data_IF_669447931469
#
_entry.id   IF_669447931469
#
_cell.length_a   1.000
_cell.length_b   1.000
_cell.length_c   1.000
_cell.angle_alpha   90.00
_cell.angle_beta   90.00
_cell.angle_gamma   90.00
#
_symmetry.space_group_name_H-M   'P 1'
#
loop_
_entity.id
_entity.type
_entity.pdbx_description
1 polymer ?
#
# COMPACT_ATOMS: atom_id res chain seq x y z
N UNK A 1 5.04 -63.10 -1.24
CA UNK A 1 6.13 -62.31 -0.56
C UNK A 1 6.95 -61.30 -0.89
N UNK A 2 7.04 -60.68 -1.69
CA UNK A 2 8.20 -59.93 -2.42
C UNK A 2 8.16 -58.91 -1.49
N UNK A 3 9.06 -58.46 -0.51
CA UNK A 3 9.61 -57.28 -0.27
C UNK A 3 10.39 -56.29 -1.71
N UNK A 4 9.63 -55.16 -2.05
CA UNK A 4 10.05 -54.14 -2.87
C UNK A 4 11.37 -53.60 -2.11
N UNK A 5 12.42 -53.82 -2.80
CA UNK A 5 13.62 -53.04 -2.04
C UNK A 5 13.76 -51.36 -2.27
N UNK A 6 13.58 -50.38 -1.64
CA UNK A 6 13.64 -49.09 -1.63
C UNK A 6 15.23 -48.73 -2.20
N UNK A 7 15.52 -48.11 -3.12
CA UNK A 7 17.37 -47.48 -3.66
C UNK A 7 17.15 -46.70 -2.87
N UNK A 8 18.09 -47.13 -1.73
CA UNK A 8 18.82 -45.58 -0.33
C UNK A 8 19.35 -45.03 -0.95
N UNK A 9 19.06 -43.37 -1.15
CA UNK A 9 19.22 -42.19 -1.78
C UNK A 9 20.88 -42.05 -1.24
N UNK A 10 21.93 -41.50 -1.72
CA UNK A 10 23.44 -41.18 -1.65
C UNK A 10 23.12 -40.09 -0.80
N UNK A 11 23.40 -40.09 0.63
CA UNK A 11 23.43 -38.69 1.40
C UNK A 11 24.84 -38.31 1.27
N UNK A 12 25.19 -36.80 1.30
CA UNK A 12 26.08 -36.07 0.49
C UNK A 12 26.51 -34.99 2.01
N UNK A 13 27.56 -35.13 2.45
CA UNK A 13 28.04 -34.04 3.67
C UNK A 13 27.90 -32.77 3.39
N UNK A 14 27.25 -32.13 4.23
CA UNK A 14 26.80 -31.39 4.59
C UNK A 14 28.06 -30.00 4.66
N UNK A 15 27.80 -28.74 3.65
CA UNK A 15 29.19 -28.25 3.05
C UNK A 15 29.55 -26.91 4.76
N UNK A 16 28.74 -26.71 5.50
CA UNK A 16 29.02 -26.79 6.56
C UNK A 16 28.61 -27.04 7.69
N UNK A 17 29.25 -26.90 8.72
CA UNK A 17 28.97 -27.56 10.34
C UNK A 17 28.06 -26.97 10.97
N UNK A 18 26.85 -27.71 11.62
CA UNK A 18 25.38 -27.40 12.63
C UNK A 18 25.65 -26.20 13.34
N UNK A 19 26.88 -26.10 14.00
CA UNK A 19 26.90 -24.27 14.57
C UNK A 19 27.59 -24.03 14.17
N UNK A 20 28.32 -23.55 13.01
CA UNK A 20 28.50 -22.94 12.19
C UNK A 20 27.15 -21.92 11.30
N UNK A 21 26.54 -23.30 10.52
CA UNK A 21 24.87 -22.89 10.25
C UNK A 21 24.48 -22.41 11.06
N UNK A 22 23.71 -22.88 12.25
CA UNK A 22 22.78 -22.00 13.29
C UNK A 22 23.15 -21.01 13.53
N UNK A 23 24.44 -20.30 13.82
CA UNK A 23 25.40 -19.07 14.16
C UNK A 23 25.10 -18.18 12.89
N UNK A 24 24.84 -18.14 11.70
CA UNK A 24 25.29 -17.68 10.21
C UNK A 24 26.63 -17.46 10.33
N UNK A 25 27.70 -17.56 10.44
CA UNK A 25 29.32 -17.66 10.61
C UNK A 25 29.57 -18.56 9.29
N UNK A 26 30.67 -18.43 8.94
CA UNK A 26 31.66 -18.54 7.64
C UNK A 26 32.25 -19.78 8.35
N UNK A 27 31.88 -21.05 7.75
CA UNK A 27 32.63 -22.42 7.92
C UNK A 27 33.71 -22.73 7.11
N UNK A 28 35.15 -22.86 7.60
CA UNK A 28 36.40 -22.71 6.77
C UNK A 28 36.21 -24.60 6.39
N UNK A 29 35.34 -25.53 6.81
CA UNK A 29 35.08 -26.87 6.64
C UNK A 29 36.49 -27.75 6.97
N UNK A 30 37.48 -27.36 7.51
CA UNK A 30 38.53 -28.05 8.20
C UNK A 30 38.05 -29.41 9.14
N UNK A 31 38.92 -30.60 8.93
CA UNK A 31 38.19 -31.96 9.80
C UNK A 31 39.41 -32.09 10.87
N UNK A 32 38.97 -32.21 11.93
CA UNK A 32 37.71 -32.99 12.59
C UNK A 32 36.51 -31.93 13.10
N UNK A 33 37.82 -30.21 13.07
CA UNK A 33 36.93 -29.23 13.64
C UNK A 33 37.01 -28.24 12.59
N UNK A 34 36.12 -26.89 12.66
CA UNK A 34 36.37 -26.01 11.61
C UNK A 34 37.32 -24.90 12.85
N UNK A 35 37.88 -23.47 12.07
CA UNK A 35 38.76 -22.97 13.23
C UNK A 35 37.60 -22.08 13.97
N UNK A 36 36.37 -21.72 13.45
CA UNK A 36 35.50 -21.32 14.00
C UNK A 36 34.80 -21.80 15.12
N UNK A 37 34.85 -23.18 15.11
CA UNK A 37 34.61 -24.05 16.44
C UNK A 37 35.49 -24.21 17.63
N UNK A 38 36.78 -24.17 17.18
CA UNK A 38 37.32 -23.83 18.01
C UNK A 38 37.89 -23.23 18.70
N UNK A 39 37.67 -22.01 17.93
CA UNK A 39 38.07 -20.64 18.69
C UNK A 39 36.89 -20.08 19.82
N UNK A 40 35.93 -20.88 19.39
CA UNK A 40 34.27 -20.43 20.47
C UNK A 40 34.03 -21.77 21.04
N UNK A 41 34.96 -22.48 21.23
CA UNK A 41 34.86 -24.26 22.07
C UNK A 41 33.62 -24.88 22.20
N UNK A 42 33.14 -24.77 21.08
CA UNK A 42 32.18 -25.53 20.56
C UNK A 42 31.82 -26.78 19.93
N UNK A 43 31.47 -27.72 19.86
CA UNK A 43 31.30 -29.38 19.40
C UNK A 43 30.99 -28.75 17.70
N UNK A 44 31.63 -29.15 16.83
CA UNK A 44 31.79 -29.22 15.07
C UNK A 44 31.27 -30.51 14.65
N UNK A 45 29.59 -30.40 14.56
CA UNK A 45 29.17 -31.81 13.76
C UNK A 45 28.72 -31.67 12.61
N UNK A 46 29.29 -32.33 11.70
CA UNK A 46 28.74 -32.40 9.79
C UNK A 46 27.72 -33.79 9.86
N UNK A 47 26.86 -32.94 9.69
CA UNK A 47 25.37 -33.82 9.33
C UNK A 47 25.18 -34.41 7.64
N UNK A 48 24.94 -35.74 7.23
CA UNK A 48 24.30 -36.32 6.69
C UNK A 48 23.31 -35.48 6.00
N UNK A 49 22.96 -34.98 4.25
CA UNK A 49 22.08 -34.38 4.29
C UNK A 49 21.52 -35.24 2.92
N UNK A 50 20.16 -35.52 2.88
CA UNK A 50 19.25 -36.10 1.24
C UNK A 50 19.81 -34.81 0.73
N UNK A 51 19.60 -34.80 -0.46
CA UNK A 51 19.75 -34.00 -1.82
C UNK A 51 17.87 -33.71 -1.77
N UNK A 52 17.63 -32.90 -1.65
CA UNK A 52 16.24 -32.44 -2.44
C UNK A 52 16.36 -32.22 -3.99
N UNK A 53 15.80 -32.66 -4.56
CA UNK A 53 15.33 -33.26 -5.82
C UNK A 53 15.07 -31.94 -6.53
N UNK A 54 15.74 -31.06 -7.18
CA UNK A 54 15.08 -30.02 -8.24
C UNK A 54 14.81 -31.12 -9.03
N UNK A 55 13.24 -30.22 -9.81
CA UNK A 55 12.93 -30.68 -11.24
C UNK A 55 13.86 -30.01 -12.42
N UNK A 56 14.13 -31.36 -13.27
CA UNK A 56 14.75 -31.00 -14.24
C UNK A 56 14.12 -29.67 -14.78
N UNK A 57 15.41 -28.90 -15.81
CA UNK A 57 14.92 -28.10 -16.37
C UNK A 57 14.36 -28.56 -18.08
N UNK A 58 14.57 -29.57 -18.23
CA UNK A 58 14.16 -30.14 -19.43
C UNK A 58 12.46 -30.81 -19.22
N UNK A 59 11.88 -31.30 -17.80
CA UNK A 59 10.64 -31.45 -17.43
C UNK A 59 10.02 -30.75 -17.55
N UNK A 60 10.52 -29.49 -16.86
CA UNK A 60 10.01 -27.84 -17.24
C UNK A 60 9.69 -27.39 -18.14
N UNK A 61 10.39 -27.67 -19.31
CA UNK A 61 10.06 -27.00 -20.62
C UNK A 61 9.03 -28.42 -20.88
N UNK A 62 9.09 -29.12 -20.58
CA UNK A 62 7.91 -29.99 -21.53
C UNK A 62 6.79 -30.18 -20.70
N UNK A 63 6.47 -29.35 -19.53
CA UNK A 63 5.07 -29.54 -19.00
C UNK A 63 5.10 -27.85 -19.31
N UNK A 64 5.44 -26.67 -19.51
CA UNK A 64 5.39 -25.68 -20.19
C UNK A 64 5.04 -25.87 -21.51
N UNK A 65 5.64 -26.86 -22.37
CA UNK A 65 5.31 -27.16 -23.56
C UNK A 65 3.54 -27.68 -24.41
N UNK A 66 3.82 -28.58 -23.08
CA UNK A 66 2.09 -29.06 -22.90
C UNK A 66 0.89 -28.05 -22.23
N UNK A 67 1.43 -27.31 -21.23
CA UNK A 67 0.60 -25.97 -20.84
C UNK A 67 -0.04 -25.06 -22.00
N UNK A 68 1.14 -24.84 -22.75
CA UNK A 68 0.49 -24.10 -23.96
C UNK A 68 -0.37 -24.61 -24.85
N UNK A 69 0.08 -25.73 -25.25
CA UNK A 69 -0.69 -26.81 -26.21
C UNK A 69 -2.41 -26.59 -25.78
N UNK A 70 -2.58 -26.99 -24.80
CA UNK A 70 -3.81 -26.69 -23.53
C UNK A 70 -4.56 -25.22 -24.17
N UNK A 71 -3.59 -24.59 -23.31
CA UNK A 71 -4.10 -23.07 -23.11
C UNK A 71 -4.64 -23.00 -24.85
N UNK A 72 -3.69 -22.86 -25.89
CA UNK A 72 -4.30 -22.74 -27.31
C UNK A 72 -5.66 -22.82 -28.00
N UNK A 73 -5.85 -25.07 -27.39
CA UNK A 73 -7.04 -25.51 -27.18
C UNK A 73 -8.20 -24.32 -26.80
N UNK A 74 -7.99 -24.01 -25.45
CA UNK A 74 -9.09 -23.54 -24.56
C UNK A 74 -9.56 -22.08 -25.33
N UNK A 75 -8.48 -21.27 -25.86
CA UNK A 75 -8.86 -20.22 -26.67
C UNK A 75 -9.25 -20.31 -28.02
N UNK A 76 -9.02 -21.31 -28.87
CA UNK A 76 -9.83 -21.67 -29.99
C UNK A 76 -11.41 -22.36 -29.72
N UNK A 77 -11.64 -22.84 -28.78
CA UNK A 77 -13.58 -23.23 -28.02
C UNK A 77 -14.07 -22.23 -28.03
N UNK A 78 -13.14 -21.14 -27.01
CA UNK A 78 -13.84 -19.54 -26.57
C UNK A 78 -14.07 -18.74 -27.80
N UNK A 79 -13.75 -18.60 -28.79
CA UNK A 79 -13.68 -17.78 -29.98
C UNK A 79 -14.07 -18.61 -31.30
N UNK A 80 -14.52 -20.14 -31.25
CA UNK A 80 -15.63 -20.86 -32.29
C UNK A 80 -16.73 -20.72 -32.48
N UNK A 81 -17.41 -20.84 -33.08
CA UNK A 81 -19.15 -20.98 -32.76
C UNK A 81 -19.73 -21.97 -32.38
N UNK A 82 -20.87 -22.04 -31.89
CA UNK A 82 -21.47 -23.55 -31.46
C UNK A 82 -21.04 -24.79 -31.98
N UNK A 83 -20.98 -24.51 -33.41
CA UNK A 83 -21.02 -25.50 -34.69
C UNK A 83 -19.68 -25.82 -34.35
N UNK A 84 -18.47 -25.30 -34.45
CA UNK A 84 -16.98 -25.03 -34.76
C UNK A 84 -16.36 -25.88 -33.14
N UNK A 85 -17.54 -25.58 -31.84
CA UNK A 85 -16.82 -26.55 -31.16
C UNK A 85 -16.46 -27.86 -30.65
N UNK A 86 -17.79 -28.47 -31.56
CA UNK A 86 -18.07 -29.36 -31.86
C UNK A 86 -16.84 -30.35 -32.61
N UNK A 87 -16.43 -29.64 -33.67
CA UNK A 87 -15.57 -30.41 -34.61
C UNK A 87 -14.05 -29.89 -33.87
N UNK A 88 -14.02 -29.23 -32.82
CA UNK A 88 -12.83 -29.09 -32.17
C UNK A 88 -12.47 -29.99 -31.31
N UNK A 89 -13.60 -30.29 -30.01
CA UNK A 89 -13.53 -31.43 -29.19
C UNK A 89 -13.53 -32.85 -30.02
N UNK A 90 -14.24 -33.18 -31.01
CA UNK A 90 -13.89 -34.04 -31.83
C UNK A 90 -12.43 -34.57 -32.29
N UNK A 91 -11.15 -33.32 -32.52
CA UNK A 91 -10.18 -33.40 -32.76
C UNK A 91 -9.20 -33.72 -31.99
N UNK A 92 -9.32 -33.73 -30.41
CA UNK A 92 -8.99 -34.05 -29.62
C UNK A 92 -8.49 -35.11 -28.62
N UNK A 93 -8.01 -36.34 -29.26
CA UNK A 93 -7.71 -37.48 -28.82
C UNK A 93 -7.08 -37.63 -27.29
N UNK A 94 -7.84 -38.62 -26.19
CA UNK A 94 -7.40 -38.82 -24.74
C UNK A 94 -7.07 -40.23 -24.46
N UNK A 95 -6.21 -40.20 -24.36
CA UNK A 95 -5.27 -41.33 -23.85
C UNK A 95 -5.02 -42.01 -22.92
N UNK A 96 -5.39 -42.85 -22.33
CA UNK A 96 -5.25 -43.51 -20.72
C UNK A 96 -5.31 -42.09 -19.90
N UNK A 97 -6.47 -41.75 -20.23
CA UNK A 97 -6.87 -40.39 -19.60
C UNK A 97 -6.43 -38.56 -19.33
N UNK A 98 -5.21 -38.79 -20.78
CA UNK A 98 -4.98 -38.20 -20.80
C UNK A 98 -5.07 -37.21 -21.75
N UNK A 99 -5.20 -36.16 -22.47
CA UNK A 99 -5.70 -34.91 -23.51
C UNK A 99 -4.18 -35.12 -24.08
N UNK A 100 -3.88 -35.28 -25.10
CA UNK A 100 -2.58 -35.46 -25.89
C UNK A 100 -3.20 -34.59 -27.34
N UNK A 101 -2.57 -33.24 -27.20
CA UNK A 101 -2.44 -32.06 -28.30
C UNK A 101 -1.43 -32.29 -29.15
N UNK A 102 -1.46 -32.53 -30.43
CA UNK A 102 -0.49 -32.51 -31.31
C UNK A 102 -0.10 -30.97 -31.48
N UNK A 103 1.30 -30.47 -31.52
CA UNK A 103 1.53 -29.17 -31.83
C UNK A 103 1.65 -29.01 -33.73
N UNK A 104 0.73 -28.57 -34.26
CA UNK A 104 1.22 -28.49 -36.03
C UNK A 104 1.93 -27.15 -36.12
N UNK A 105 2.94 -26.97 -36.39
CA UNK A 105 3.62 -25.79 -36.75
C UNK A 105 3.33 -25.34 -38.40
N UNK A 106 2.84 -24.33 -38.94
CA UNK A 106 2.79 -23.74 -40.58
C UNK A 106 3.76 -23.20 -40.87
N UNK A 107 4.63 -24.15 -41.45
CA UNK A 107 5.71 -23.46 -42.57
C UNK A 107 5.11 -22.61 -43.76
N UNK A 108 5.53 -21.66 -44.59
CA UNK A 108 5.37 -21.12 -45.58
C UNK A 108 4.15 -20.91 -45.94
N UNK A 109 3.68 -19.54 -46.53
CA UNK A 109 3.14 -19.01 -47.83
C UNK A 109 4.24 -17.47 -48.07
N UNK A 110 5.16 -17.94 -49.21
CA UNK A 110 5.67 -16.91 -50.20
C UNK A 110 4.79 -16.02 -50.81
N UNK A 111 4.91 -14.84 -51.07
CA UNK A 111 4.63 -13.92 -51.63
C UNK A 111 5.18 -12.36 -51.54
N UNK A 112 5.91 -11.86 -52.09
CA UNK A 112 5.65 -10.73 -53.05
C UNK A 112 5.68 -9.33 -52.09
N UNK A 113 6.72 -8.71 -52.29
CA UNK A 113 7.19 -7.36 -52.02
C UNK A 113 6.82 -6.34 -53.05
N UNK A 114 6.39 -4.74 -53.15
CA UNK A 114 7.11 -3.93 -54.07
C UNK A 114 7.63 -2.72 -52.86
N UNK A 115 9.07 -2.38 -53.32
CA UNK A 115 10.15 -1.22 -53.64
C UNK A 115 9.37 -0.14 -52.90
N UNK A 116 10.44 0.58 -52.20
CA UNK A 116 11.13 1.91 -52.26
C UNK A 116 12.65 2.11 -51.42
N UNK A 117 13.73 1.70 -51.98
CA UNK A 117 14.25 3.16 -52.35
C UNK A 117 15.01 3.69 -51.36
N UNK A 118 16.56 3.45 -51.15
CA UNK A 118 17.73 4.14 -51.05
C UNK A 118 17.98 5.47 -49.77
N UNK A 119 18.64 5.53 -48.96
CA UNK A 119 20.11 6.03 -48.96
C UNK A 119 19.75 7.65 -48.33
N UNK A 120 20.05 7.81 -46.82
CA UNK A 120 21.27 8.03 -46.49
C UNK A 120 21.65 8.50 -44.97
N UNK A 121 22.56 7.67 -44.06
CA UNK A 121 22.62 8.09 -42.94
C UNK A 121 23.20 9.37 -42.48
N UNK A 122 22.71 9.21 -41.07
CA UNK A 122 23.60 10.06 -40.59
C UNK A 122 23.40 10.22 -38.87
N UNK A 123 24.87 9.78 -38.09
CA UNK A 123 24.91 9.77 -36.86
C UNK A 123 24.38 11.17 -36.05
N UNK A 124 23.08 11.33 -35.26
CA UNK A 124 23.59 11.80 -33.85
C UNK A 124 23.20 11.11 -32.72
N UNK A 125 24.23 11.02 -31.39
CA UNK A 125 24.00 10.59 -30.41
C UNK A 125 22.95 12.31 -29.83
N UNK A 126 21.70 11.34 -29.22
CA UNK A 126 21.25 12.67 -28.32
C UNK A 126 20.08 11.78 -26.75
N UNK A 127 21.11 12.19 -26.07
CA UNK A 127 21.07 12.27 -24.93
C UNK A 127 19.15 12.08 -24.51
N UNK A 128 18.52 11.38 -24.53
CA UNK A 128 16.86 12.01 -24.18
C UNK A 128 16.43 11.58 -22.49
N UNK A 129 16.68 12.71 -21.76
CA UNK A 129 15.99 12.97 -20.56
C UNK A 129 14.68 13.62 -20.60
N UNK A 130 13.81 12.90 -21.61
CA UNK A 130 12.94 12.95 -21.40
C UNK A 130 11.27 12.31 -20.65
N UNK A 131 11.66 12.28 -19.27
CA UNK A 131 10.29 11.90 -18.61
C UNK A 131 9.14 12.15 -19.18
N UNK A 132 8.32 11.06 -20.01
CA UNK A 132 7.09 11.04 -20.04
C UNK A 132 6.36 11.25 -19.23
N UNK A 133 5.33 11.48 -19.59
CA UNK A 133 3.85 11.23 -18.64
C UNK A 133 3.73 9.46 -19.47
N UNK A 134 3.99 8.84 -18.06
CA UNK A 134 3.66 7.43 -17.90
C UNK A 134 2.07 7.57 -17.28
N UNK A 135 1.18 7.01 -18.14
CA UNK A 135 0.44 6.16 -18.04
C UNK A 135 0.23 4.59 -16.87
N UNK A 136 -0.41 4.71 -15.99
CA UNK A 136 -0.62 3.82 -14.78
C UNK A 136 -1.05 2.41 -15.74
N UNK A 137 0.31 1.96 -16.60
CA UNK A 137 0.79 1.21 -17.22
C UNK A 137 1.22 0.15 -16.01
N UNK A 138 0.53 -1.25 -16.06
CA UNK A 138 0.61 -2.22 -15.12
C UNK A 138 2.06 -2.96 -14.93
N UNK A 139 2.92 -2.70 -14.28
CA UNK A 139 4.14 -3.52 -13.84
C UNK A 139 4.02 -4.45 -12.75
N UNK A 140 4.01 -5.42 -13.74
CA UNK A 140 3.68 -6.69 -12.70
C UNK A 140 4.60 -6.91 -11.69
N UNK A 141 4.36 -6.61 -10.21
CA UNK A 141 4.73 -6.22 -9.12
C UNK A 141 4.87 -7.72 -7.95
N UNK A 142 4.07 -8.90 -8.79
CA UNK A 142 4.19 -10.18 -7.96
C UNK A 142 5.86 -10.62 -7.46
N UNK A 143 6.88 -10.34 -8.49
CA UNK A 143 8.26 -10.89 -8.16
C UNK A 143 8.80 -9.70 -6.92
N UNK A 144 7.94 -8.86 -6.34
CA UNK A 144 8.70 -8.01 -5.29
C UNK A 144 8.10 -8.58 -4.10
N UNK A 145 6.90 -9.05 -3.91
CA UNK A 145 6.27 -9.56 -2.89
C UNK A 145 6.17 -11.02 -2.19
N UNK A 146 6.59 -11.07 -1.43
CA UNK A 146 6.64 -12.61 -0.74
C UNK A 146 5.85 -12.84 0.23
N UNK A 147 5.83 -14.11 0.69
CA UNK A 147 4.67 -14.61 1.78
C UNK A 147 5.78 -15.46 2.79
N UNK A 148 5.92 -14.34 3.81
CA UNK A 148 6.58 -15.13 5.30
C UNK A 148 6.15 -16.41 6.12
N UNK A 149 6.63 -17.21 6.43
CA UNK A 149 6.24 -18.47 7.38
C UNK A 149 5.08 -18.34 8.18
N UNK A 150 4.71 -16.93 8.34
CA UNK A 150 3.93 -16.78 9.10
C UNK A 150 2.14 -16.45 8.59
N UNK A 151 2.64 -16.73 6.43
CA UNK A 151 1.01 -16.54 5.89
C UNK A 151 1.10 -14.49 6.06
N UNK A 152 1.92 -14.20 6.12
CA UNK A 152 2.21 -12.20 6.25
C UNK A 152 2.86 -12.08 4.72
N UNK A 153 2.44 -11.21 3.89
CA UNK A 153 3.07 -10.65 2.61
C UNK A 153 4.33 -9.66 3.56
N UNK A 154 5.55 -10.08 2.86
CA UNK A 154 6.79 -9.49 3.17
C UNK A 154 7.16 -9.16 1.53
N UNK A 155 8.05 -7.84 1.58
CA UNK A 155 8.49 -7.22 0.37
C UNK A 155 10.13 -7.39 0.26
N UNK A 156 11.04 -7.85 -0.65
CA UNK A 156 12.60 -8.09 -0.42
C UNK A 156 12.78 -8.97 0.70
N UNK A 157 13.67 -10.06 -0.03
CA UNK A 157 14.46 -11.01 0.92
C UNK A 157 15.97 -10.61 1.06
N UNK A 158 16.28 -11.24 1.55
CA UNK A 158 18.08 -10.64 2.15
C UNK A 158 18.79 -10.98 1.34
N UNK A 159 19.06 -11.08 -0.10
CA UNK A 159 19.95 -10.60 -1.19
C UNK A 159 19.07 -10.04 -2.41
N UNK A 160 18.64 -8.59 -2.36
CA UNK A 160 17.69 -8.96 -3.71
C UNK A 160 18.85 -9.01 -4.77
N UNK A 161 18.27 -10.39 -5.93
CA UNK A 161 18.73 -10.35 -6.73
C UNK A 161 17.74 -11.71 -7.46
N UNK A 162 16.85 -10.91 -7.74
CA UNK A 162 15.47 -11.51 -8.91
C UNK A 162 15.27 -12.85 -8.52
N UNK A 163 14.13 -13.55 -8.48
CA UNK A 163 13.46 -14.28 -9.43
C UNK A 163 11.61 -14.86 -9.41
N UNK A 164 11.58 -15.19 -10.91
CA UNK A 164 10.47 -15.30 -11.19
C UNK A 164 9.58 -14.68 -12.63
N UNK A 165 9.18 -15.97 -13.86
CA UNK A 165 9.02 -15.55 -14.39
C UNK A 165 7.97 -14.77 -14.52
N UNK A 166 7.72 -13.01 -15.82
CA UNK A 166 6.73 -12.23 -15.88
C UNK A 166 5.81 -12.99 -16.98
N UNK A 167 4.44 -13.07 -16.12
CA UNK A 167 3.11 -13.21 -17.19
C UNK A 167 2.53 -11.88 -17.53
N UNK A 168 2.59 -10.69 -18.59
CA UNK A 168 1.61 -9.47 -18.20
C UNK A 168 0.23 -10.26 -18.93
N UNK A 169 -0.76 -9.91 -17.50
CA UNK A 169 -2.12 -9.87 -17.09
C UNK A 169 -2.81 -8.22 -17.95
N UNK A 170 -2.91 -7.96 -19.11
CA UNK A 170 -3.70 -7.07 -19.54
C UNK A 170 -5.11 -6.80 -19.49
N UNK A 171 -5.56 -5.98 -18.58
CA UNK A 171 -6.65 -6.23 -17.37
C UNK A 171 -7.56 -5.28 -18.74
N UNK A 172 -8.64 -5.67 -19.21
CA UNK A 172 -9.45 -5.38 -19.94
C UNK A 172 -10.34 -4.78 -18.79
N UNK A 173 -10.85 -3.79 -18.37
CA UNK A 173 -12.49 -3.16 -17.61
C UNK A 173 -12.84 -4.26 -17.41
N UNK A 174 -13.61 -4.83 -16.51
CA UNK A 174 -14.10 -5.92 -16.47
C UNK A 174 -15.52 -5.69 -15.63
N UNK A 175 -16.31 -6.39 -15.64
CA UNK A 175 -17.56 -6.11 -15.18
C UNK A 175 -17.32 -7.11 -13.46
N UNK A 176 -16.86 -7.60 -13.31
CA UNK A 176 -15.86 -8.19 -11.91
C UNK A 176 -15.24 -6.95 -11.60
N UNK A 177 -14.57 -5.51 -11.81
CA UNK A 177 -14.18 -4.66 -10.81
C UNK A 177 -15.30 -3.74 -10.31
N UNK A 178 -16.31 -3.72 -11.38
CA UNK A 178 -17.86 -2.67 -11.00
C UNK A 178 -18.40 -3.78 -9.30
N UNK A 179 -18.53 -4.66 -9.85
CA UNK A 179 -19.07 -5.98 -9.27
C UNK A 179 -18.20 -6.20 -7.48
N UNK A 180 -17.25 -6.33 -7.31
CA UNK A 180 -16.21 -5.64 -6.13
C UNK A 180 -16.41 -4.56 -5.70
N UNK A 181 -16.47 -3.57 -6.49
CA UNK A 181 -16.85 -2.45 -6.01
C UNK A 181 -18.15 -1.97 -5.40
N UNK A 182 -19.21 -2.27 -5.59
CA UNK A 182 -20.79 -2.54 -5.05
C UNK A 182 -21.12 -3.39 -3.91
N UNK A 183 -20.13 -4.54 -4.30
CA UNK A 183 -19.83 -5.27 -2.50
C UNK A 183 -19.07 -4.39 -1.86
N UNK A 184 -18.15 -3.63 -1.99
CA UNK A 184 -17.28 -3.06 -0.85
C UNK A 184 -18.23 -1.51 -0.23
N UNK A 185 -18.72 -1.27 -0.61
CA UNK A 185 -19.82 -0.54 -0.80
C UNK A 185 -20.91 -0.53 0.06
N UNK A 186 -21.79 -1.87 -0.47
CA UNK A 186 -22.69 -2.45 0.72
C UNK A 186 -21.66 -2.87 1.68
N UNK A 187 -21.01 -3.49 2.03
CA UNK A 187 -20.34 -3.87 3.28
C UNK A 187 -20.21 -2.76 3.97
N UNK A 188 -19.82 -1.45 3.44
CA UNK A 188 -18.99 -0.67 4.36
C UNK A 188 -20.41 0.18 4.85
N UNK A 189 -21.72 0.06 4.37
CA UNK A 189 -22.98 0.30 4.86
C UNK A 189 -23.45 -0.58 5.99
N UNK A 190 -23.23 -2.04 5.57
CA UNK A 190 -23.69 -2.90 6.63
C UNK A 190 -22.75 -2.74 8.01
N UNK A 191 -21.13 -2.29 7.92
CA UNK A 191 -20.76 -1.93 9.12
C UNK A 191 -20.84 -0.67 9.83
N UNK A 192 -21.18 0.26 8.93
CA UNK A 192 -22.16 2.02 9.05
C UNK A 192 -23.28 1.50 10.46
N UNK A 193 -24.06 0.74 9.88
CA UNK A 193 -25.38 0.22 11.03
C UNK A 193 -25.11 -0.47 12.01
N UNK A 194 -24.08 -1.32 12.42
CA UNK A 194 -23.27 -2.02 13.41
C UNK A 194 -22.93 -1.31 14.47
N UNK A 195 -22.55 0.23 13.85
CA UNK A 195 -21.59 0.96 14.76
C UNK A 195 -22.64 0.95 16.00
N UNK A 196 -23.42 1.06 16.41
CA UNK A 196 -24.82 1.20 17.13
C UNK A 196 -24.44 0.08 18.57
N UNK A 197 -23.56 -1.00 18.16
CA UNK A 197 -23.35 -1.97 18.75
C UNK A 197 -22.41 -1.32 20.03
N UNK A 198 -21.90 -0.62 19.58
CA UNK A 198 -20.97 0.14 20.24
C UNK A 198 -21.53 0.44 22.06
N UNK A 199 -22.85 0.82 22.11
CA UNK A 199 -23.19 1.21 23.13
C UNK A 199 -23.15 0.19 23.77
N UNK A 200 -23.19 -1.22 23.89
CA UNK A 200 -23.30 -2.16 24.73
C UNK A 200 -21.73 -2.52 25.16
N UNK A 201 -21.13 -1.84 25.42
CA UNK A 201 -19.61 -1.44 25.90
C UNK A 201 -19.92 -0.81 27.11
N UNK A 202 -19.18 -1.02 28.37
CA UNK A 202 -18.56 -0.29 29.39
C UNK A 202 -17.89 0.55 29.15
N UNK A 203 -16.79 0.47 28.84
CA UNK A 203 -15.65 0.92 28.07
C UNK A 203 -15.12 0.72 26.81
N UNK A 204 -13.95 1.54 26.38
CA UNK A 204 -13.12 1.75 25.93
C UNK A 204 -11.50 1.88 25.71
N UNK A 205 -10.88 0.39 25.87
CA UNK A 205 -9.51 0.49 26.21
C UNK A 205 -9.59 1.43 27.80
N UNK A 206 -10.32 0.94 28.67
CA UNK A 206 -10.36 1.46 30.00
C UNK A 206 -10.77 3.19 30.19
N UNK A 207 -11.37 3.51 29.05
CA UNK A 207 -11.82 5.21 28.59
C UNK A 207 -13.58 4.64 28.69
N UNK A 208 -13.95 5.61 29.47
CA UNK A 208 -15.51 5.23 29.71
C UNK A 208 -16.24 5.45 28.20
N UNK A 209 -17.45 4.56 28.12
CA UNK A 209 -18.32 4.44 26.29
C UNK A 209 -18.68 5.86 26.12
N UNK A 210 -18.95 6.58 26.99
CA UNK A 210 -19.53 8.19 26.21
C UNK A 210 -18.56 8.90 26.03
N UNK A 211 -17.01 8.73 26.85
CA UNK A 211 -16.29 10.09 26.33
C UNK A 211 -15.37 9.40 25.22
N UNK A 212 -15.20 8.13 25.37
CA UNK A 212 -14.51 7.61 24.07
C UNK A 212 -15.55 7.35 22.34
N UNK A 213 -17.01 7.43 22.53
CA UNK A 213 -17.95 7.95 22.07
C UNK A 213 -17.41 9.26 20.98
N UNK A 214 -17.31 10.26 22.00
CA UNK A 214 -16.73 12.01 22.02
C UNK A 214 -15.95 12.26 20.76
N UNK A 215 -14.42 11.59 21.63
CA UNK A 215 -13.74 11.34 21.00
C UNK A 215 -13.35 10.57 19.84
N UNK A 216 -14.36 9.54 19.33
CA UNK A 216 -14.08 9.01 18.10
C UNK A 216 -15.02 9.69 17.13
N UNK A 217 -16.09 10.50 17.31
CA UNK A 217 -17.22 11.12 16.65
C UNK A 217 -16.58 12.86 16.49
N UNK A 218 -15.51 13.26 17.18
CA UNK A 218 -14.89 13.94 16.84
C UNK A 218 -13.92 13.35 15.36
N UNK A 219 -13.13 12.68 16.07
CA UNK A 219 -12.20 11.96 15.01
C UNK A 219 -12.76 11.78 13.11
N UNK A 220 -13.87 10.82 13.17
CA UNK A 220 -14.75 11.00 12.24
C UNK A 220 -15.28 12.03 11.28
N UNK A 221 -15.38 13.25 12.35
CA UNK A 221 -16.28 14.62 11.72
C UNK A 221 -15.24 15.31 11.35
N UNK A 222 -13.79 15.09 11.45
CA UNK A 222 -12.70 16.08 11.16
C UNK A 222 -11.27 15.39 10.82
N UNK A 223 -11.14 14.66 11.81
CA UNK A 223 -9.03 14.42 11.04
C UNK A 223 -9.27 12.94 10.11
N UNK A 224 -10.32 12.12 9.85
CA UNK A 224 -10.38 11.40 9.29
C UNK A 224 -10.52 11.84 7.76
N UNK A 225 -11.20 12.92 7.29
CA UNK A 225 -11.71 13.14 6.34
C UNK A 225 -10.15 13.99 5.49
N UNK A 226 -9.17 14.59 6.61
CA UNK A 226 -7.97 15.22 6.00
C UNK A 226 -6.87 14.64 5.13
N UNK A 227 -6.47 13.29 5.66
CA UNK A 227 -5.66 12.17 5.26
C UNK A 227 -6.21 10.96 4.33
N UNK A 228 -7.56 10.39 4.93
CA UNK A 228 -8.56 9.08 4.87
C UNK A 228 -7.22 8.27 5.36
N UNK A 229 -6.35 8.43 6.40
CA UNK A 229 -5.28 7.36 6.74
C UNK A 229 -6.30 6.15 7.55
N UNK A 230 -7.67 6.26 7.87
CA UNK A 230 -8.44 6.00 8.87
C UNK A 230 -9.71 5.26 8.07
N UNK A 231 -9.92 3.95 7.87
CA UNK A 231 -10.66 3.41 7.21
C UNK A 231 -12.16 2.95 8.49
N UNK A 232 -12.97 3.94 7.82
CA UNK A 232 -13.92 3.68 9.65
C UNK A 232 -14.75 2.36 9.30
N UNK A 233 -15.44 1.66 8.54
CA UNK A 233 -15.96 0.58 8.49
C UNK A 233 -15.13 -0.93 8.78
N UNK A 234 -13.74 -0.72 8.55
CA UNK A 234 -12.85 -1.68 9.16
C UNK A 234 -12.42 -1.69 10.74
N UNK A 235 -12.31 -0.03 11.18
CA UNK A 235 -11.64 0.66 12.42
C UNK A 235 -12.93 0.09 13.69
N UNK A 236 -14.21 0.32 12.97
CA UNK A 236 -15.60 -0.06 14.03
C UNK A 236 -15.32 -1.17 14.17
N UNK A 237 -15.28 -2.06 13.24
CA UNK A 237 -15.59 -3.41 13.37
C UNK A 237 -14.50 -4.59 14.36
N UNK A 238 -13.50 -3.94 13.59
CA UNK A 238 -12.28 -4.72 14.44
C UNK A 238 -12.23 -4.11 15.78
N UNK A 239 -12.83 -2.90 16.51
CA UNK A 239 -12.89 -2.90 17.52
C UNK A 239 -13.62 -3.58 18.50
N UNK A 240 -14.75 -3.74 17.97
CA UNK A 240 -15.92 -5.05 18.62
C UNK A 240 -15.29 -6.35 18.11
N UNK A 241 -14.23 -6.47 17.20
CA UNK A 241 -14.45 -8.14 16.73
C UNK A 241 -13.01 -8.44 17.51
N UNK A 242 -11.78 -7.46 17.84
CA UNK A 242 -10.51 -7.36 18.33
C UNK A 242 -9.77 -7.86 16.24
N UNK A 243 -10.11 -7.10 15.58
CA UNK A 243 -9.38 -7.51 13.80
C UNK A 243 -8.09 -6.89 13.73
N UNK A 244 -7.56 -7.06 13.02
CA UNK A 244 -6.17 -6.44 12.63
C UNK A 244 -6.27 -5.17 12.38
N UNK A 245 -7.07 -4.59 12.07
CA UNK A 245 -7.47 -2.91 11.47
C UNK A 245 -6.99 -1.99 12.68
N UNK A 246 -7.68 -2.56 13.80
CA UNK A 246 -7.57 -1.58 15.14
C UNK A 246 -7.02 -2.32 16.06
N UNK A 247 -6.36 -1.20 16.58
CA UNK A 247 -5.22 -1.42 18.19
C UNK A 247 -5.60 -0.66 19.19
N UNK A 248 -5.52 -1.08 20.43
CA UNK A 248 -5.27 -0.24 21.50
C UNK A 248 -4.66 0.82 21.53
N UNK A 249 -3.29 0.55 20.96
CA UNK A 249 -2.78 1.76 19.79
C UNK A 249 -3.07 3.09 19.43
N UNK A 250 -3.89 2.11 18.24
CA UNK A 250 -4.31 3.19 17.01
C UNK A 250 -5.48 3.75 18.11
N UNK A 251 -6.54 3.40 18.76
CA UNK A 251 -7.52 4.14 19.37
C UNK A 251 -6.94 4.77 20.56
N UNK A 252 -5.93 4.92 21.60
CA UNK A 252 -5.31 6.38 21.95
C UNK A 252 -4.59 7.07 21.20
N UNK A 253 -3.83 6.90 19.95
CA UNK A 253 -3.14 7.78 18.79
C UNK A 253 -4.98 8.18 18.45
N UNK A 254 -6.16 7.96 17.98
CA UNK A 254 -7.39 9.13 17.97
C UNK A 254 -7.87 9.27 19.04
N UNK A 255 -7.77 9.37 20.30
CA UNK A 255 -8.31 9.70 20.86
C UNK A 255 -7.03 11.02 21.58
N UNK A 256 -6.17 10.71 21.26
CA UNK A 256 -4.61 11.82 21.62
C UNK A 256 -5.22 13.16 20.36
N UNK A 257 -5.10 12.73 19.21
CA UNK A 257 -5.48 13.51 18.24
C UNK A 257 -6.99 14.10 18.16
N UNK A 258 -7.87 13.59 18.65
CA UNK A 258 -9.07 14.53 18.89
C UNK A 258 -9.47 15.60 20.34
N UNK A 259 -8.50 14.78 20.87
CA UNK A 259 -8.57 15.39 22.43
C UNK A 259 -8.37 17.18 21.80
N UNK A 260 -7.75 17.79 21.25
CA UNK A 260 -7.54 18.95 21.42
C UNK A 260 -8.70 19.98 20.81
N UNK A 261 -9.68 19.13 20.42
CA UNK A 261 -11.28 19.32 19.28
C UNK A 261 -12.23 19.16 20.35
N UNK A 262 -11.76 18.76 21.83
CA UNK A 262 -12.89 18.54 22.91
C UNK A 262 -12.83 20.02 23.46
N UNK A 263 -13.58 20.38 24.21
CA UNK A 263 -14.02 21.51 25.12
C UNK A 263 -14.39 20.65 26.91
N UNK A 264 -14.68 19.31 26.69
CA UNK A 264 -14.62 18.48 28.22
C UNK A 264 -14.13 18.57 28.57
N UNK A 265 -13.93 18.78 30.17
CA UNK A 265 -12.99 18.99 31.26
C UNK A 265 -12.98 17.60 31.62
N UNK A 266 -13.39 16.36 31.28
CA UNK A 266 -12.59 15.11 31.80
C UNK A 266 -12.04 14.89 29.97
N UNK A 267 -11.66 15.69 29.67
CA UNK A 267 -10.52 15.24 28.64
C UNK A 267 -9.34 15.41 29.16
N UNK A 268 -9.34 16.71 30.01
CA UNK A 268 -8.10 16.96 30.58
C UNK A 268 -7.48 16.44 31.68
N UNK A 269 -5.91 16.31 31.86
CA UNK A 269 -5.66 15.79 32.89
C UNK A 269 -5.24 16.77 34.37
N UNK A 270 -5.63 17.86 33.72
CA UNK A 270 -5.25 18.77 34.95
C UNK A 270 -7.17 19.51 34.61
N UNK A 271 -8.07 19.46 35.05
CA UNK A 271 -9.26 20.42 34.97
C UNK A 271 -9.43 21.90 34.51
N UNK A 272 -8.13 22.25 35.22
CA UNK A 272 -7.92 24.09 35.25
C UNK A 272 -6.83 24.23 33.85
N UNK A 273 -6.37 23.34 33.57
CA UNK A 273 -5.24 23.74 32.36
C UNK A 273 -5.74 23.24 31.08
N UNK A 274 -6.34 23.78 30.31
CA UNK A 274 -6.79 23.27 29.15
C UNK A 274 -5.22 22.89 28.05
N UNK A 275 -4.30 23.03 28.47
CA UNK A 275 -2.66 22.38 27.69
C UNK A 275 -2.97 20.95 27.55
N UNK A 276 -3.55 20.85 29.02
CA UNK A 276 -3.27 19.28 29.07
C UNK A 276 -4.79 18.15 28.81
N UNK A 277 -4.92 18.79 27.78
CA UNK A 277 -5.90 18.26 27.14
C UNK A 277 -5.40 17.04 26.42
N UNK A 278 -6.14 15.62 26.86
CA UNK A 278 -5.68 14.20 26.22
C UNK A 278 -4.35 13.69 26.52
N UNK A 279 -3.38 14.64 27.37
CA UNK A 279 -1.58 14.27 27.72
C UNK A 279 -1.69 12.97 28.12
N UNK A 280 -2.58 12.11 28.64
CA UNK A 280 -2.78 10.44 29.39
C UNK A 280 -2.74 9.66 27.93
N UNK A 281 -3.47 9.98 26.66
CA UNK A 281 -3.66 9.12 25.67
C UNK A 281 -2.26 8.98 24.90
N UNK A 282 -1.29 10.32 24.94
CA UNK A 282 -0.10 10.56 24.50
C UNK A 282 0.64 9.34 24.73
N UNK A 283 0.98 9.45 26.34
CA UNK A 283 1.15 8.84 27.52
C UNK A 283 1.49 7.65 27.38
N UNK A 284 -0.04 6.93 27.39
CA UNK A 284 -0.59 5.37 27.02
C UNK A 284 0.23 4.89 25.54
N UNK A 285 0.06 6.15 24.73
CA UNK A 285 0.96 5.48 23.06
C UNK A 285 2.01 5.26 23.57
N UNK A 286 3.21 5.96 24.16
CA UNK A 286 4.52 5.78 24.54
C UNK A 286 4.84 4.59 25.15
N UNK A 287 3.69 4.61 26.48
CA UNK A 287 3.90 2.95 27.03
C UNK A 287 3.48 1.68 26.03
N UNK A 288 2.36 1.87 25.74
CA UNK A 288 2.30 0.79 24.69
C UNK A 288 2.68 0.56 23.43
N UNK A 289 3.90 1.57 23.02
CA UNK A 289 5.16 1.14 22.15
C UNK A 289 6.54 0.71 22.87
N UNK A 290 6.35 1.09 23.91
CA UNK A 290 7.48 0.12 24.96
C UNK A 290 6.90 -1.22 25.37
N UNK A 291 5.74 -1.63 25.94
CA UNK A 291 5.34 -2.66 26.79
C UNK A 291 4.90 -4.14 25.69
N UNK A 292 4.14 -3.60 24.40
CA UNK A 292 3.96 -4.36 23.16
C UNK A 292 5.08 -4.44 22.22
N UNK A 293 6.34 -3.74 22.32
CA UNK A 293 7.38 -3.62 21.43
C UNK A 293 6.89 -3.59 19.84
N UNK A 294 5.93 -2.72 19.92
CA UNK A 294 5.21 -2.25 18.50
C UNK A 294 5.97 -1.77 17.28
N UNK A 295 7.01 -1.48 17.87
CA UNK A 295 8.21 -0.93 16.62
C UNK A 295 9.06 -2.52 16.20
N UNK A 296 9.26 -3.46 16.59
CA UNK A 296 9.73 -4.82 16.29
C UNK A 296 9.19 -5.31 15.45
N UNK A 297 7.99 -5.00 14.72
CA UNK A 297 7.02 -6.00 14.08
C UNK A 297 5.61 -4.60 13.19
N UNK A 298 5.73 -4.75 11.99
CA UNK A 298 4.87 -3.35 11.54
C UNK A 298 3.61 -4.06 11.23
N UNK A 299 2.78 -3.25 12.13
CA UNK A 299 1.14 -3.52 11.53
C UNK A 299 0.19 -2.11 10.97
N UNK A 300 -0.60 -2.24 10.66
CA UNK A 300 -1.23 -1.22 9.84
C UNK A 300 -2.07 -0.24 10.63
N UNK A 301 -2.06 -0.96 11.73
CA UNK A 301 -2.80 -0.10 13.08
C UNK A 301 -1.65 0.59 13.77
N UNK A 302 -0.24 0.01 13.88
CA UNK A 302 0.86 0.97 14.43
C UNK A 302 1.24 1.92 13.71
N UNK A 303 0.97 1.75 11.73
CA UNK A 303 1.70 2.74 10.84
C UNK A 303 0.45 4.25 10.99
N UNK A 304 -0.34 3.95 11.25
CA UNK A 304 -1.97 4.42 10.93
C UNK A 304 -1.59 5.51 12.32
N UNK A 305 -1.14 4.88 13.81
CA UNK A 305 -1.44 5.59 14.89
C UNK A 305 -0.39 6.47 14.62
N UNK A 306 0.85 6.16 14.21
CA UNK A 306 1.92 6.64 14.42
C UNK A 306 1.78 8.39 13.58
N UNK A 307 1.33 7.86 12.18
CA UNK A 307 0.65 8.85 11.40
C UNK A 307 0.29 9.94 12.08
N UNK A 308 -0.72 9.75 12.64
CA UNK A 308 -1.72 10.75 13.88
C UNK A 308 -0.60 11.21 14.44
N UNK A 309 -0.42 10.58 15.69
CA UNK A 309 0.51 11.45 16.31
C UNK A 309 1.70 12.21 16.02
N UNK A 310 1.98 11.43 14.35
CA UNK A 310 3.33 12.54 14.06
C UNK A 310 2.90 13.65 13.15
N UNK A 311 1.45 13.69 12.67
CA UNK A 311 0.94 15.05 12.46
C UNK A 311 0.83 16.13 14.12
N UNK A 312 0.38 15.62 14.63
CA UNK A 312 -0.13 16.04 15.95
C UNK A 312 0.97 16.42 16.97
N UNK A 313 1.72 15.61 17.02
CA UNK A 313 3.13 16.49 17.77
C UNK A 313 3.92 17.55 17.31
N UNK A 314 3.59 17.48 15.57
CA UNK A 314 4.15 19.16 14.85
C UNK A 314 3.55 19.86 15.08
N UNK A 315 2.53 19.79 15.34
CA UNK A 315 1.10 20.68 15.40
C UNK A 315 1.16 21.45 16.65
N UNK A 316 1.82 20.80 17.85
CA UNK A 316 1.56 21.31 19.23
C UNK A 316 3.33 21.66 19.31
N UNK A 317 4.42 21.23 18.39
CA UNK A 317 5.39 22.07 18.65
C UNK A 317 6.70 21.37 18.88
N UNK A 318 6.42 19.80 19.05
CA UNK A 318 7.21 18.89 19.08
C UNK A 318 7.35 18.29 18.11
N UNK A 319 8.24 18.93 17.35
CA UNK A 319 8.82 18.72 15.66
C UNK A 319 9.78 17.36 15.44
N UNK A 320 10.24 17.28 16.59
CA UNK A 320 11.49 16.14 16.46
C UNK A 320 10.89 15.05 16.85
N UNK A 321 9.85 14.90 17.61
CA UNK A 321 9.20 13.09 18.16
C UNK A 321 8.02 13.50 16.58
N UNK A 322 7.23 14.58 16.21
CA UNK A 322 6.43 14.47 15.45
C UNK A 322 7.65 13.57 14.34
N UNK A 323 8.55 14.27 13.99
CA UNK A 323 9.52 13.86 12.67
C UNK A 323 10.01 11.96 12.91
N UNK A 324 10.21 11.64 14.06
CA UNK A 324 10.62 10.55 13.97
C UNK A 324 9.69 9.43 13.92
N UNK A 325 8.21 9.96 14.18
CA UNK A 325 7.35 9.08 14.94
C UNK A 325 6.77 9.00 13.22
N UNK A 326 6.38 9.62 12.41
CA UNK A 326 6.33 9.85 10.67
C UNK A 326 7.11 9.20 9.97
N UNK A 327 8.51 8.62 10.70
CA UNK A 327 9.99 8.13 10.23
C UNK A 327 9.52 6.79 10.32
N UNK A 328 9.26 6.27 11.24
CA UNK A 328 9.10 5.29 11.67
C UNK A 328 7.72 4.27 10.89
N UNK A 329 6.77 5.24 11.07
CA UNK A 329 5.41 4.83 10.10
C UNK A 329 5.86 4.76 8.41
N UNK A 330 6.68 5.68 7.74
CA UNK A 330 7.02 5.59 6.40
C UNK A 330 8.27 4.37 6.05
N UNK A 331 8.95 3.64 7.31
CA UNK A 331 9.46 2.41 6.73
C UNK A 331 8.54 1.43 7.08
N UNK A 332 7.43 1.66 8.09
CA UNK A 332 6.67 0.41 8.10
C UNK A 332 5.53 -0.14 6.90
N UNK A 333 5.45 1.52 6.17
CA UNK A 333 4.89 1.55 4.41
C UNK A 333 5.86 0.60 3.72
N UNK A 334 6.96 0.64 4.11
CA UNK A 334 7.88 -0.38 2.54
C UNK A 334 7.71 -2.17 3.47
N UNK A 335 7.95 -2.27 5.03
CA UNK A 335 8.07 -3.15 5.37
C UNK A 335 6.87 -4.28 4.55
N UNK A 336 5.90 -3.55 5.40
CA UNK A 336 4.21 -4.40 4.71
C UNK A 336 4.02 -4.09 3.12
N UNK A 337 4.78 -3.72 2.70
CA UNK A 337 4.21 -3.72 1.15
C UNK A 337 2.99 -2.89 0.76
N UNK A 338 3.08 -1.49 1.23
CA UNK A 338 1.76 -0.43 0.55
C UNK A 338 2.22 -0.09 -0.40
N UNK A 339 3.54 0.20 -0.73
CA UNK A 339 3.92 0.60 -2.08
C UNK A 339 3.50 0.20 -3.16
N UNK A 340 3.42 -1.43 -3.47
CA UNK A 340 2.58 -2.12 -4.15
C UNK A 340 1.14 -2.74 -4.54
N UNK A 341 0.33 -2.22 -5.35
CA UNK A 341 -0.75 -2.60 -5.48
C UNK A 341 -0.83 -4.46 -6.24
N UNK A 342 -1.96 -4.92 -5.56
CA UNK A 342 -2.06 -6.03 -6.36
C UNK A 342 -3.76 -6.64 -6.97
N UNK A 343 -3.69 -7.38 -7.63
CA UNK A 343 -4.94 -7.55 -7.99
C UNK A 343 -6.03 -7.38 -7.10
N UNK A 344 -6.89 -6.17 -7.63
CA UNK A 344 -8.60 -6.70 -6.40
C UNK A 344 -9.09 -8.07 -7.24
N UNK A 345 -9.94 -8.92 -5.94
CA UNK A 345 -10.42 -9.79 -6.15
C UNK A 345 -11.72 -9.53 -4.78
N UNK A 346 -12.94 -10.17 -4.66
CA UNK A 346 -14.04 -9.79 -3.93
C UNK A 346 -13.89 -10.48 -2.40
N UNK A 347 -12.32 -11.37 -2.53
CA UNK A 347 -12.23 -11.77 -1.15
C UNK A 347 -10.90 -11.02 -0.58
N UNK A 348 -10.18 -9.99 -1.22
CA UNK A 348 -9.61 -8.94 -0.54
C UNK A 348 -9.40 -7.30 -0.91
N UNK A 349 -10.73 -7.52 -1.10
CA UNK A 349 -10.91 -5.97 -1.43
C UNK A 349 -10.81 -4.68 -0.51
N UNK A 350 -11.69 -5.60 0.59
CA UNK A 350 -11.38 -4.16 1.60
C UNK A 350 -9.67 -4.26 1.65
N UNK A 351 -8.87 -4.86 2.05
CA UNK A 351 -7.38 -5.34 2.72
C UNK A 351 -6.88 -4.09 1.45
N UNK A 352 -7.37 -4.71 -0.04
CA UNK A 352 -6.68 -3.28 -0.94
C UNK A 352 -7.25 -2.26 -0.67
N UNK A 353 -8.24 -1.96 -0.33
CA UNK A 353 -8.71 -0.46 -0.14
C UNK A 353 -8.50 0.19 1.11
N UNK A 354 -7.80 -0.52 2.13
CA UNK A 354 -6.89 0.14 3.19
C UNK A 354 -6.06 0.31 3.17
N UNK A 355 -4.94 -0.84 2.29
CA UNK A 355 -3.29 -0.40 2.08
C UNK A 355 -3.56 0.76 1.08
N UNK A 356 -4.23 1.00 -0.28
CA UNK A 356 -4.36 2.44 -0.91
C UNK A 356 -4.46 3.18 -0.37
N UNK A 357 -5.55 3.40 0.77
CA UNK A 357 -5.54 4.46 1.50
C UNK A 357 -4.52 4.77 2.58
N UNK A 358 -4.13 4.15 2.81
CA UNK A 358 -3.15 4.37 3.95
C UNK A 358 -1.49 4.94 3.47
N UNK A 359 -1.32 3.72 2.36
CA UNK A 359 -0.43 4.16 1.80
C UNK A 359 -0.23 5.81 0.98
N UNK A 360 -1.67 5.85 0.63
CA UNK A 360 -1.24 7.57 -0.48
C UNK A 360 -1.42 8.60 0.78
N UNK A 361 -2.10 7.66 2.01
CA UNK A 361 -2.17 9.07 3.57
C UNK A 361 -1.00 8.93 3.76
N UNK A 362 -0.06 7.77 4.22
CA UNK A 362 1.68 8.28 4.47
C UNK A 362 2.15 9.07 3.32
N UNK A 363 1.97 8.77 1.92
CA UNK A 363 2.78 9.70 0.59
C UNK A 363 2.31 11.43 1.05
N UNK A 364 0.72 11.57 1.50
CA UNK A 364 0.87 13.08 1.67
C UNK A 364 1.38 13.68 2.78
N UNK A 365 1.29 12.66 4.22
CA UNK A 365 1.85 12.77 5.66
C UNK A 365 3.57 13.42 5.19
N UNK A 366 4.29 12.60 4.51
CA UNK A 366 5.81 12.62 3.91
C UNK A 366 5.86 13.73 3.14
N UNK A 367 5.12 14.20 2.44
CA UNK A 367 5.26 15.28 1.91
C UNK A 367 5.23 16.50 2.36
N UNK A 368 4.04 16.72 2.96
CA UNK A 368 3.53 18.05 4.11
C UNK A 368 4.89 18.03 5.23
N UNK A 369 4.90 17.24 5.70
CA UNK A 369 6.30 17.28 6.83
C UNK A 369 7.20 17.64 6.16
N UNK A 370 8.23 16.91 5.18
CA UNK A 370 9.29 17.27 4.61
C UNK A 370 9.08 18.76 4.17
N UNK A 371 8.01 19.00 3.79
CA UNK A 371 7.97 20.73 3.18
C UNK A 371 7.96 21.89 4.09
N UNK A 372 7.04 21.16 5.35
CA UNK A 372 7.29 22.25 6.52
C UNK A 372 7.98 22.04 7.07
N UNK A 373 9.06 21.24 7.38
CA UNK A 373 10.26 21.30 7.94
C UNK A 373 11.55 21.45 7.56
N UNK A 374 11.81 21.82 6.05
CA UNK A 374 12.18 21.92 4.82
C UNK A 374 13.56 20.68 5.09
N UNK A 375 12.68 19.49 4.96
CA UNK A 375 13.76 18.05 4.90
C UNK A 375 13.42 17.63 3.54
N UNK A 376 14.12 16.20 3.31
CA UNK A 376 14.04 15.31 1.93
C UNK A 376 13.17 15.19 2.36
N UNK A 377 12.05 14.25 1.40
CA UNK A 377 10.90 13.65 1.58
C UNK A 377 11.57 11.76 1.49
N UNK A 378 10.86 10.62 2.20
CA UNK A 378 11.07 9.32 1.95
C UNK A 378 10.95 8.76 1.17
N UNK A 379 9.35 8.90 0.78
CA UNK A 379 8.46 8.31 -0.56
C UNK A 379 8.66 8.74 -1.58
N UNK A 380 9.65 8.16 -2.57
CA UNK A 380 10.06 8.77 -4.10
C UNK A 380 8.67 8.13 -4.76
N UNK A 381 8.76 8.52 -5.81
CA UNK A 381 7.21 7.93 -6.91
C UNK A 381 8.36 7.06 -7.54
N UNK A 382 9.41 6.77 -8.21
CA UNK A 382 9.99 6.23 -8.72
C UNK A 382 9.67 4.23 -7.98
N UNK A 383 9.33 4.34 -6.80
CA UNK A 383 9.41 2.81 -6.08
C UNK A 383 8.05 2.74 -5.73
N UNK A 384 7.06 3.54 -6.52
CA UNK A 384 5.56 3.15 -5.97
C UNK A 384 4.76 2.85 -7.52
N UNK A 385 3.68 1.92 -6.74
CA UNK A 385 3.16 1.45 -8.12
C UNK A 385 2.01 0.93 -7.42
N UNK A 386 0.75 2.02 -7.09
CA UNK A 386 -0.13 2.16 -6.16
C UNK A 386 -1.66 2.68 -7.02
N UNK A 387 -2.57 1.95 -6.97
CA UNK A 387 -3.76 2.94 -7.78
C UNK A 387 -4.36 4.15 -7.37
N UNK A 388 -4.65 4.93 -7.45
CA UNK A 388 -5.45 6.35 -6.98
C UNK A 388 -6.82 6.17 -7.01
N UNK A 389 -7.46 5.05 -7.82
CA UNK A 389 -9.05 4.70 -7.74
C UNK A 389 -9.22 3.75 -6.76
N UNK A 390 -9.89 4.58 -6.03
CA UNK A 390 -10.10 4.15 -4.41
C UNK A 390 -11.74 3.36 -4.55
N UNK A 391 -11.88 2.37 -4.01
CA UNK A 391 -13.22 1.15 -4.28
C UNK A 391 -14.41 1.31 -3.79
N UNK A 392 -13.93 2.01 -1.85
CA UNK A 392 -14.93 2.71 -1.40
C UNK A 392 -15.28 3.78 -1.84
N UNK A 393 -16.62 4.44 -1.73
CA UNK A 393 -16.89 5.98 -1.84
C UNK A 393 -18.44 5.86 -1.16
N UNK A 394 -18.32 5.37 -0.16
CA UNK A 394 -19.76 5.45 0.30
C UNK A 394 -20.13 7.00 1.04
N UNK A 395 -19.02 6.93 1.82
CA UNK A 395 -18.75 8.74 2.48
C UNK A 395 -18.74 9.71 1.72
N UNK A 396 -18.22 9.56 0.22
CA UNK A 396 -18.80 10.42 -0.72
C UNK A 396 -19.64 11.58 -0.58
N UNK A 397 -20.33 11.74 -0.70
CA UNK A 397 -21.96 12.19 -0.99
C UNK A 397 -22.68 11.92 0.56
N UNK A 398 -22.29 11.58 1.31
CA UNK A 398 -22.97 11.75 3.18
C UNK A 398 -22.95 13.22 3.12
N UNK A 399 -23.97 13.63 3.99
CA UNK A 399 -23.95 14.87 4.02
C UNK A 399 -23.41 15.23 5.36
N UNK A 400 -21.83 16.19 5.31
CA UNK A 400 -21.50 16.77 6.52
C UNK A 400 -22.18 17.85 7.27
N UNK A 401 -22.33 17.48 8.53
CA UNK A 401 -22.82 18.71 9.31
C UNK A 401 -21.16 18.91 10.89
N UNK A 402 -21.39 19.76 11.52
CA UNK A 402 -20.74 20.29 12.54
C UNK A 402 -21.11 19.03 13.67
N UNK A 403 -19.86 18.71 14.09
CA UNK A 403 -20.42 17.64 15.07
C UNK A 403 -21.00 18.89 16.51
N UNK A 404 -21.74 18.33 16.87
CA UNK A 404 -22.44 18.90 18.30
C UNK A 404 -22.84 17.99 19.47
N UNK A 405 -21.88 18.18 20.21
CA UNK A 405 -21.62 17.82 22.04
C UNK A 405 -22.80 17.52 22.65
N UNK A 406 -23.51 16.33 23.14
CA UNK A 406 -24.44 16.18 23.46
C UNK A 406 -24.54 16.75 25.03
N UNK A 407 -24.06 16.81 25.58
CA UNK A 407 -23.34 17.61 27.05
C UNK A 407 -23.15 19.07 26.73
N UNK A 408 -22.72 19.15 25.79
CA UNK A 408 -22.99 20.69 25.44
C UNK A 408 -23.74 21.21 24.37
N UNK A 409 -24.89 20.97 24.31
CA UNK A 409 -26.06 21.32 22.83
C UNK A 409 -25.68 22.87 23.08
N UNK A 410 -25.18 23.29 22.27
CA UNK A 410 -25.13 24.95 21.85
C UNK A 410 -26.71 25.39 21.51
N UNK A 411 -26.80 26.44 22.65
CA UNK A 411 -27.87 27.31 23.06
C UNK A 411 -27.74 28.75 21.97
N UNK A 412 -25.89 28.80 21.88
CA UNK A 412 -25.87 29.92 21.03
C UNK A 412 -25.05 28.74 19.54
N UNK A 413 -26.11 28.48 18.68
CA UNK A 413 -25.20 28.75 17.07
C UNK A 413 -26.26 30.26 16.31
N UNK A 414 -25.34 31.31 16.62
CA UNK A 414 -25.40 32.47 16.31
C UNK A 414 -25.44 32.44 15.01
N UNK A 415 -26.98 33.03 14.03
CA UNK A 415 -27.25 33.83 13.14
C UNK A 415 -26.49 33.12 11.70
N UNK A 416 -25.90 31.84 11.44
CA UNK A 416 -26.16 31.14 10.39
C UNK A 416 -26.63 29.68 10.10
N UNK A 417 -28.03 29.48 9.61
CA UNK A 417 -28.10 28.17 9.15
C UNK A 417 -26.94 27.64 8.20
N UNK A 418 -26.10 26.55 8.52
CA UNK A 418 -25.07 26.00 8.32
C UNK A 418 -25.71 24.86 7.19
N UNK A 419 -26.02 24.77 5.98
CA UNK A 419 -26.78 23.92 5.30
C UNK A 419 -25.88 22.70 5.14
N UNK A 420 -26.11 21.21 5.59
CA UNK A 420 -25.12 20.67 5.08
C UNK A 420 -25.04 19.88 3.76
N UNK A 421 -23.77 19.85 3.68
CA UNK A 421 -22.59 19.82 2.47
C UNK A 421 -22.32 18.42 2.18
N UNK A 422 -22.52 18.12 1.24
CA UNK A 422 -21.62 16.70 0.50
C UNK A 422 -20.35 16.51 1.37
N UNK A 423 -19.76 15.68 1.65
CA UNK A 423 -18.37 15.83 2.35
C UNK A 423 -17.65 15.63 1.16
N UNK A 424 -17.62 14.78 0.20
CA UNK A 424 -16.52 14.17 -0.76
C UNK A 424 -15.06 13.92 -0.17
N UNK A 425 -15.24 13.27 0.34
CA UNK A 425 -13.94 12.58 0.87
C UNK A 425 -12.61 12.12 0.00
N UNK A 426 -13.36 11.45 -0.53
CA UNK A 426 -12.48 10.36 -1.50
C UNK A 426 -11.76 11.25 -2.69
N UNK A 427 -13.24 11.98 -3.75
CA UNK A 427 -12.37 13.15 -4.29
C UNK A 427 -11.17 14.13 -3.78
N UNK A 428 -11.64 14.69 -2.65
CA UNK A 428 -10.77 15.36 -2.04
C UNK A 428 -9.40 15.49 -2.02
N UNK A 429 -9.26 14.13 -1.40
CA UNK A 429 -8.18 12.26 -1.19
C UNK A 429 -7.35 12.82 -2.40
N UNK A 430 -8.22 12.00 -3.90
CA UNK A 430 -7.47 11.92 -4.94
C UNK A 430 -6.68 13.24 -5.27
N UNK A 431 -7.41 13.96 -4.85
CA UNK A 431 -6.74 15.64 -5.48
C UNK A 431 -5.47 16.09 -4.25
N UNK A 432 -5.95 15.93 -3.47
CA UNK A 432 -4.83 15.94 -2.30
C UNK A 432 -3.53 15.16 -3.12
N UNK A 433 -3.57 14.16 -2.96
CA UNK A 433 -2.53 13.15 -4.17
C UNK A 433 -2.16 13.75 -5.07
N UNK A 434 -2.60 13.88 -5.91
CA UNK A 434 -2.06 14.99 -7.44
C UNK A 434 -1.07 16.24 -6.45
N UNK A 435 -1.86 16.98 -5.82
CA UNK A 435 -1.34 18.23 -5.62
C UNK A 435 0.60 18.10 -4.56
N UNK A 436 0.29 16.57 -3.80
CA UNK A 436 1.31 15.88 -3.12
C UNK A 436 2.42 15.54 -4.25
N UNK A 437 2.13 15.14 -5.42
CA UNK A 437 3.13 14.46 -6.33
C UNK A 437 3.77 16.18 -6.93
N UNK A 438 3.02 17.21 -7.20
CA UNK A 438 3.55 18.28 -7.31
C UNK A 438 4.23 19.09 -6.17
N UNK A 439 4.23 18.45 -4.82
CA UNK A 439 4.76 18.87 -3.61
C UNK A 439 6.15 18.17 -3.96
N UNK A 440 6.58 17.28 -4.12
CA UNK A 440 7.38 16.14 -4.47
C UNK A 440 8.31 17.01 -5.68
N UNK A 441 7.69 17.47 -6.24
CA UNK A 441 8.65 18.19 -7.49
C UNK A 441 9.33 19.28 -6.69
N UNK A 442 8.65 19.99 -6.28
CA UNK A 442 9.21 21.27 -5.63
C UNK A 442 9.97 21.12 -4.16
N UNK A 443 9.85 19.66 -3.45
CA UNK A 443 10.87 19.26 -2.40
C UNK A 443 12.20 18.94 -3.55
N UNK A 444 12.42 18.48 -4.07
CA UNK A 444 13.36 17.94 -5.29
C UNK A 444 13.95 18.96 -5.91
N UNK A 445 13.70 20.31 -6.09
CA UNK A 445 14.09 21.05 -6.25
C UNK A 445 14.94 22.46 -5.47
N UNK A 446 14.07 22.77 -4.11
CA UNK A 446 14.67 23.61 -3.35
C UNK A 446 15.32 22.50 -1.80
N UNK A 447 14.70 21.83 -1.62
CA UNK A 447 15.23 20.74 -0.15
C UNK A 447 15.99 20.07 -0.43
N UNK A 448 16.95 20.18 -1.62
CA UNK A 448 18.03 18.48 -1.62
C UNK A 448 18.98 19.68 -1.71
N UNK A 449 20.15 18.81 -1.15
CA UNK A 449 21.63 19.57 -1.26
C UNK A 449 22.12 20.01 -2.44
N UNK A 450 22.64 20.95 -2.61
CA UNK A 450 22.51 21.89 -3.99
C UNK A 450 21.49 22.40 -5.06
N UNK A 451 20.01 22.11 -4.58
CA UNK A 451 18.98 22.96 -4.62
C UNK A 451 18.99 24.60 -4.88
N UNK A 452 19.67 25.05 -6.33
CA UNK A 452 19.68 26.50 -6.14
C UNK A 452 18.32 27.10 -7.16
N UNK A 453 18.13 28.33 -6.98
CA UNK A 453 17.46 29.15 -7.76
C UNK A 453 17.34 29.09 -9.42
N UNK A 454 19.23 28.90 -9.63
CA UNK A 454 19.44 29.03 -10.92
C UNK A 454 18.90 27.83 -11.79
N UNK A 455 18.56 26.57 -10.97
CA UNK A 455 18.40 25.62 -11.91
C UNK A 455 16.84 25.48 -11.98
N UNK A 456 16.09 26.36 -11.52
CA UNK A 456 14.86 26.89 -11.83
C UNK A 456 14.30 27.67 -12.98
N UNK A 457 15.80 28.53 -13.81
CA UNK A 457 15.23 29.26 -14.46
C UNK A 457 15.87 28.42 -15.94
N UNK A 458 16.49 27.14 -16.21
CA UNK A 458 16.71 26.92 -17.09
C UNK A 458 15.34 26.00 -17.98
N UNK A 459 14.21 26.09 -17.53
CA UNK A 459 13.21 25.82 -18.43
C UNK A 459 12.46 26.66 -18.88
N UNK A 460 12.64 27.79 -19.89
CA UNK A 460 11.65 28.67 -20.99
C UNK A 460 11.08 27.94 -21.89
N UNK A 461 9.40 27.71 -21.54
CA UNK A 461 8.93 27.75 -22.32
C UNK A 461 7.66 26.88 -22.01
N UNK A 462 7.13 26.46 -20.67
CA UNK A 462 5.71 26.32 -19.98
C UNK A 462 4.82 27.18 -19.60
N UNK A 463 5.40 28.41 -18.83
CA UNK A 463 4.69 29.39 -18.36
C UNK A 463 4.69 31.06 -18.71
N UNK A 464 4.36 31.41 -20.05
CA UNK A 464 4.71 32.37 -20.30
C UNK A 464 3.10 32.63 -20.18
N UNK A 465 2.48 33.72 -18.66
CA UNK A 465 1.45 34.76 -18.53
C UNK A 465 0.87 35.16 -19.47
N UNK A 466 0.00 34.75 -19.97
CA UNK A 466 -0.98 35.59 -21.03
C UNK A 466 -1.13 37.13 -19.92
N UNK A 467 -0.70 37.88 -20.45
CA UNK A 467 -0.63 39.32 -20.01
C UNK A 467 -2.72 39.39 -20.21
N UNK A 468 -2.98 40.02 -18.78
CA UNK A 468 -4.47 40.38 -18.55
C UNK A 468 -4.48 41.63 -19.48
N UNK A 469 -5.43 41.69 -20.73
CA UNK A 469 -5.29 43.42 -20.74
C UNK A 469 -6.31 44.07 -19.80
N UNK A 470 -6.03 44.99 -19.27
CA UNK A 470 -6.73 45.78 -18.43
C UNK A 470 -7.08 46.82 -18.93
N UNK A 471 -8.59 47.03 -19.70
CA UNK A 471 -9.49 48.06 -19.87
C UNK A 471 -9.83 49.34 -19.24
N UNK A 472 -9.31 49.92 -18.93
CA UNK A 472 -9.80 51.08 -18.21
C UNK A 472 -10.82 51.62 -18.81
N UNK A 473 -12.15 51.58 -17.56
CA UNK A 473 -13.18 52.35 -17.49
C UNK A 473 -13.48 53.01 -16.39
N UNK A 474 -13.35 54.34 -16.15
CA UNK A 474 -13.43 54.97 -14.92
C UNK A 474 -15.10 55.37 -15.48
N UNK A 475 -15.72 55.14 -14.08
CA UNK A 475 -16.67 55.71 -14.14
C UNK A 475 -17.37 57.45 -13.24
N UNK A 476 -17.25 58.56 -13.90
CA UNK A 476 -17.50 59.70 -13.35
C UNK A 476 -19.27 60.23 -13.01
N UNK A 477 -19.53 59.59 -11.55
CA UNK A 477 -20.55 59.98 -11.58
C UNK A 477 -21.04 61.26 -11.41
N UNK A 478 -22.29 61.91 -12.13
CA UNK A 478 -22.86 62.65 -11.90
C UNK A 478 -22.92 63.78 -10.27
N UNK A 479 -23.15 64.75 -9.76
CA UNK A 479 -23.34 65.54 -8.99
C UNK A 479 -25.22 65.78 -9.15
N UNK A 480 -25.60 65.69 -8.03
CA UNK A 480 -26.66 66.31 -7.38
C UNK A 480 -27.29 65.88 -6.41
#
# INVERSE_FOLDING_TARGET
MAKSQEPSQPKVLARACQFCRARKIKCDTQRPSCSSCINQKKECVYILEVPKRRPSTAIVNALQGEKRALEDVVLRLKRASPDEVAGILESIPIVDGNVVVKTISPALAVLQEPKSATRTGKRHQSDDDGAGISSDEDLDVLPFLSVGEGGKVDTFGPSSALQGPTRPVIPTESPVAEHVRNQLIANAILQRQREHDLCYRQDVFGVPLELAKHLLDLHWNRQHHTFLLTYRPAIMRDLMQNGPYCSEFLINAIFACSSKYSQRIEVRDNPVDSTTSGLRFFARCDQLLAEQSLLNSSSIATLVGLLLLGSTYNARGDTSKGWLYTGYALRMVYDLGLHLDYKATTANAEDIEIRRRVFWGAFICDKLQSLYLGRPMTIHLRDVHVSRNFMDTMEEKELWTPYVDPMFPTENMSTIPLTPTPIHSVSTFQQLCLLSRIMTKIINRFYVVGGHGSKCKSEPSVYRRRPYLVEGQSPRGPQI
#
